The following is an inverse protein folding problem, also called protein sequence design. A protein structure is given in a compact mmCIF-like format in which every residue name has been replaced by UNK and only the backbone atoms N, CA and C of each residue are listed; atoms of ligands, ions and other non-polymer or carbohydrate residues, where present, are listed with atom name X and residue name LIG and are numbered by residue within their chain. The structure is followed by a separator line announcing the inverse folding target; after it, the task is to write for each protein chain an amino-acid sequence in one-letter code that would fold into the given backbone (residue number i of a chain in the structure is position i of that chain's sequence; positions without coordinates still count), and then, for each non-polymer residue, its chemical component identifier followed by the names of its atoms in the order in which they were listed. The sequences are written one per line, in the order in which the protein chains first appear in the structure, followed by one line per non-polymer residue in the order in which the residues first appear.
data_IF_001836973962
#
_entry.id   IF_001836973962
#
_cell.length_a   1.000
_cell.length_b   1.000
_cell.length_c   1.000
_cell.angle_alpha   90.00
_cell.angle_beta   90.00
_cell.angle_gamma   90.00
#
_symmetry.space_group_name_H-M   'P 1'
#
loop_
_entity.id
_entity.type
_entity.pdbx_description
1 polymer ?
#
# COMPACT_ATOMS: atom_id res chain seq x y z
N UNK A 1 -1.28 10.67 -18.99
CA UNK A 1 -0.03 9.62 -19.35
C UNK A 1 0.26 8.74 -18.10
N UNK A 2 -0.30 7.42 -17.63
CA UNK A 2 0.19 6.48 -16.12
C UNK A 2 1.53 6.73 -16.22
N UNK A 3 2.23 7.37 -15.60
CA UNK A 3 3.95 6.72 -14.89
C UNK A 3 3.92 5.61 -14.41
N UNK A 4 4.41 5.26 -15.05
CA UNK A 4 5.02 3.75 -14.72
C UNK A 4 6.21 3.15 -14.00
N UNK A 5 5.91 3.18 -12.57
CA UNK A 5 7.00 3.36 -11.64
C UNK A 5 7.95 2.79 -11.24
N UNK A 6 7.13 1.19 -11.22
CA UNK A 6 7.81 -0.04 -11.00
C UNK A 6 7.99 -1.09 -11.96
N UNK A 7 8.48 -0.67 -13.00
CA UNK A 7 8.85 -1.97 -14.34
C UNK A 7 10.16 -2.77 -14.38
N UNK A 8 11.41 -2.44 -12.92
CA UNK A 8 12.65 -3.01 -12.88
C UNK A 8 12.31 -3.96 -12.30
N UNK A 9 12.93 -5.17 -12.77
CA UNK A 9 12.72 -6.34 -11.87
C UNK A 9 13.41 -6.32 -10.61
N UNK A 10 14.64 -5.99 -10.66
CA UNK A 10 14.98 -5.55 -9.09
C UNK A 10 14.12 -5.26 -8.04
N UNK A 11 14.02 -4.05 -8.78
CA UNK A 11 12.87 -3.10 -7.55
C UNK A 11 11.65 -3.95 -7.27
N UNK A 12 10.93 -4.76 -7.71
CA UNK A 12 9.76 -5.33 -8.09
C UNK A 12 10.23 -6.52 -6.19
N UNK A 13 11.25 -7.15 -6.86
CA UNK A 13 11.77 -8.24 -5.79
C UNK A 13 11.66 -7.56 -3.99
N UNK A 14 12.41 -6.62 -4.28
CA UNK A 14 12.80 -5.64 -3.52
C UNK A 14 11.28 -4.98 -2.64
N UNK A 15 10.41 -4.28 -3.48
CA UNK A 15 9.23 -4.09 -3.43
C UNK A 15 8.00 -5.65 -2.38
N UNK A 16 8.41 -6.17 -3.03
CA UNK A 16 7.58 -7.63 -2.48
C UNK A 16 7.96 -8.04 -1.06
N UNK A 17 9.03 -7.59 -0.73
CA UNK A 17 9.87 -7.90 0.15
C UNK A 17 9.61 -7.40 1.92
N UNK A 18 9.74 -5.84 1.40
CA UNK A 18 9.82 -4.79 2.37
C UNK A 18 8.41 -3.85 2.16
N UNK A 19 7.66 -4.02 1.52
CA UNK A 19 6.35 -3.17 1.53
C UNK A 19 5.20 -3.97 2.71
N UNK A 20 4.77 -2.88 3.52
CA UNK A 20 3.87 -3.32 4.60
C UNK A 20 2.74 -3.98 3.97
N UNK A 21 2.30 -5.58 4.79
CA UNK A 21 0.97 -5.72 4.39
C UNK A 21 -0.01 -5.15 4.77
N UNK A 22 -1.76 -4.74 4.82
CA UNK A 22 -2.33 -4.45 5.59
C UNK A 22 -2.33 -5.31 6.98
N UNK A 23 -2.61 -4.05 8.14
CA UNK A 23 -2.59 -5.37 9.48
C UNK A 23 -4.49 -6.36 9.41
N UNK A 24 -4.11 -7.45 10.13
CA UNK A 24 -5.42 -8.22 10.33
C UNK A 24 -6.20 -7.40 11.08
N UNK A 25 -6.34 -6.35 11.78
CA UNK A 25 -7.46 -5.62 12.08
C UNK A 25 -7.63 -4.50 11.04
N UNK A 26 -7.17 -4.39 10.33
CA UNK A 26 -8.05 -3.34 9.30
C UNK A 26 -8.60 -4.67 8.36
N UNK A 27 -7.85 -5.53 8.06
CA UNK A 27 -8.83 -6.38 7.10
C UNK A 27 -9.98 -7.32 7.63
N UNK A 28 -9.86 -7.63 8.63
CA UNK A 28 -11.00 -7.70 9.65
C UNK A 28 -12.32 -6.58 9.85
N UNK A 29 -11.89 -5.41 10.42
CA UNK A 29 -12.87 -4.50 10.32
C UNK A 29 -13.76 -4.03 9.20
N UNK A 30 -12.68 -4.45 7.60
CA UNK A 30 -13.84 -4.62 6.25
C UNK A 30 -14.21 -5.76 6.37
N UNK A 31 -14.34 -6.52 6.97
CA UNK A 31 -15.22 -7.42 6.73
C UNK A 31 -16.41 -7.93 7.55
N UNK A 32 -16.09 -6.96 8.53
CA UNK A 32 -17.35 -6.78 10.31
C UNK A 32 -17.82 -5.67 9.49
N UNK A 33 -17.59 -4.85 8.31
CA UNK A 33 -18.29 -3.80 8.17
C UNK A 33 -18.79 -4.44 6.78
N UNK A 34 -18.61 -5.08 6.12
CA UNK A 34 -19.00 -5.59 4.83
C UNK A 34 -20.11 -6.87 5.32
N UNK A 35 -20.17 -7.56 6.54
CA UNK A 35 -21.08 -8.45 7.39
C UNK A 35 -22.81 -7.57 8.02
N UNK A 36 -21.89 -6.59 8.32
CA UNK A 36 -23.34 -5.49 8.44
C UNK A 36 -24.27 -5.59 8.01
N UNK A 37 -23.76 -5.62 6.79
CA UNK A 37 -24.82 -4.82 5.71
C UNK A 37 -24.81 -6.26 4.01
N UNK A 38 -24.43 -7.15 4.81
CA UNK A 38 -24.28 -8.32 3.45
C UNK A 38 -24.12 -9.79 4.47
N UNK A 39 -25.20 -10.81 3.61
CA UNK A 39 -25.51 -11.99 4.65
C UNK A 39 -25.23 -12.95 3.22
N UNK A 40 -24.76 -12.40 2.06
CA UNK A 40 -24.72 -13.43 0.96
C UNK A 40 -23.49 -14.49 1.18
N UNK A 41 -22.83 -15.32 0.39
CA UNK A 41 -21.81 -16.30 0.44
C UNK A 41 -20.51 -14.75 -0.21
N UNK A 42 -19.36 -15.11 0.19
CA UNK A 42 -18.39 -14.31 0.00
C UNK A 42 -17.38 -14.79 -1.18
N UNK A 43 -17.83 -14.81 -2.59
CA UNK A 43 -17.72 -15.37 -3.72
C UNK A 43 -16.58 -14.78 -4.54
N UNK A 44 -16.60 -13.48 -4.53
CA UNK A 44 -15.31 -12.71 -5.30
C UNK A 44 -14.95 -11.38 -4.77
N UNK A 45 -14.03 -10.88 -4.38
CA UNK A 45 -12.70 -9.80 -4.34
C UNK A 45 -12.13 -9.22 -4.87
N UNK A 46 -12.45 -7.80 -5.42
CA UNK A 46 -10.86 -7.70 -6.00
C UNK A 46 -10.26 -6.66 -5.04
N UNK A 47 -8.92 -6.85 -5.48
CA UNK A 47 -7.51 -6.21 -4.77
C UNK A 47 -7.28 -4.91 -6.84
N UNK A 48 -7.38 -3.85 -6.34
CA UNK A 48 -7.13 -2.83 -7.43
C UNK A 48 -5.83 -1.80 -7.07
N UNK A 49 -5.02 -1.97 -7.99
CA UNK A 49 -3.55 -2.09 -7.90
C UNK A 49 -2.49 -2.34 -6.98
N UNK A 50 -3.10 -4.25 -6.92
CA UNK A 50 -2.24 -4.59 -5.90
C UNK A 50 -0.99 -4.92 -6.24
N UNK A 51 -0.17 -4.50 -6.56
CA UNK A 51 1.27 -4.33 -7.45
C UNK A 51 1.71 -5.76 -7.36
N UNK A 52 2.68 -6.01 -6.34
CA UNK A 52 3.04 -7.58 -6.40
C UNK A 52 2.24 -8.32 -5.46
N UNK A 53 0.43 -8.09 -5.40
CA UNK A 53 0.11 -9.03 -4.42
C UNK A 53 0.14 -9.69 -3.07
N UNK A 54 0.57 -8.56 -1.97
CA UNK A 54 0.45 -8.87 -0.70
C UNK A 54 -1.00 -8.53 -0.16
N UNK A 55 -1.32 -7.52 -0.46
CA UNK A 55 -2.89 -7.12 -0.42
C UNK A 55 -3.70 -8.57 -0.44
N UNK A 56 -3.80 -8.53 -1.66
CA UNK A 56 -4.41 -9.81 -2.85
C UNK A 56 -4.66 -11.19 -1.77
N UNK A 57 -3.22 -11.43 -1.62
CA UNK A 57 -3.45 -12.70 -0.48
C UNK A 57 -4.07 -12.55 0.78
N UNK A 58 -3.75 -11.77 1.52
CA UNK A 58 -5.12 -11.54 3.13
C UNK A 58 -6.51 -11.85 2.77
N UNK A 59 -6.75 -11.38 1.52
CA UNK A 59 -7.87 -11.58 1.10
C UNK A 59 -8.48 -13.35 0.91
N UNK A 60 -7.33 -14.10 0.56
CA UNK A 60 -7.96 -15.55 0.18
C UNK A 60 -8.75 -16.34 1.26
N UNK A 61 -8.32 -16.38 2.46
CA UNK A 61 -8.69 -17.31 3.46
C UNK A 61 -10.54 -16.74 3.61
N UNK A 62 -11.00 -15.88 2.93
CA UNK A 62 -12.21 -15.06 3.54
C UNK A 62 -13.32 -15.10 1.81
N UNK A 63 -12.63 -15.27 0.86
CA UNK A 63 -13.41 -15.63 -0.71
C UNK A 63 -13.09 -16.36 -1.30
N UNK A 64 -14.32 -17.05 -2.09
CA UNK A 64 -14.12 -18.32 -2.88
C UNK A 64 -13.12 -17.81 -3.88
N UNK A 65 -12.53 -16.74 -4.43
CA UNK A 65 -12.11 -15.83 -5.35
C UNK A 65 -11.68 -14.46 -5.02
N UNK A 66 -10.21 -14.04 -5.14
CA UNK A 66 -9.84 -13.07 -4.97
C UNK A 66 -9.00 -12.80 -6.44
N UNK A 67 -9.21 -11.59 -7.02
CA UNK A 67 -8.45 -11.15 -8.31
C UNK A 67 -7.76 -9.78 -7.96
N UNK A 68 -6.08 -10.01 -8.24
CA UNK A 68 -5.95 -8.95 -8.07
C UNK A 68 -5.25 -8.23 -9.15
N UNK A 69 -5.44 -6.78 -9.53
CA UNK A 69 -5.39 -6.25 -10.69
C UNK A 69 -4.49 -5.13 -10.67
N UNK A 70 -3.73 -4.92 -11.57
CA UNK A 70 -2.25 -3.79 -11.61
C UNK A 70 -2.21 -3.43 -13.29
N UNK A 71 -2.00 -2.06 -13.35
CA UNK A 71 -2.05 -1.62 -14.89
C UNK A 71 -0.70 -1.93 -15.24
N UNK A 72 0.62 -2.96 -14.19
CA UNK A 72 1.62 -3.22 -14.63
C UNK A 72 2.17 -4.62 -14.82
N UNK A 73 2.37 -5.12 -15.86
CA UNK A 73 2.68 -6.23 -16.88
C UNK A 73 3.51 -6.98 -15.38
N UNK A 74 4.82 -6.01 -15.17
CA UNK A 74 6.01 -6.44 -14.48
C UNK A 74 5.62 -7.11 -12.85
N UNK A 75 4.71 -6.15 -12.34
CA UNK A 75 4.21 -6.34 -10.78
C UNK A 75 3.18 -7.52 -11.08
N UNK A 76 2.10 -7.75 -11.91
CA UNK A 76 1.56 -8.80 -11.97
C UNK A 76 2.08 -9.97 -12.06
N UNK A 77 3.31 -9.98 -13.00
CA UNK A 77 4.71 -11.33 -13.22
C UNK A 77 5.46 -11.43 -11.53
N UNK A 78 5.66 -10.44 -10.66
CA UNK A 78 5.89 -10.66 -9.72
C UNK A 78 4.87 -11.19 -8.72
N UNK A 79 3.96 -10.50 -8.63
CA UNK A 79 2.21 -11.41 -7.76
C UNK A 79 2.42 -13.06 -8.03
N UNK A 80 2.36 -13.30 -9.78
CA UNK A 80 2.05 -14.73 -9.87
C UNK A 80 2.93 -15.34 -9.11
N UNK A 81 4.39 -14.83 -9.11
CA UNK A 81 5.14 -15.95 -8.44
C UNK A 81 5.49 -16.03 -6.87
N UNK A 82 4.75 -15.38 -5.83
CA UNK A 82 4.76 -15.05 -4.81
C UNK A 82 3.54 -15.94 -4.17
N UNK A 83 3.31 -17.23 -5.10
CA UNK A 83 2.52 -18.05 -4.88
C UNK A 83 1.00 -17.93 -5.84
N UNK A 84 0.83 -19.43 -5.37
CA UNK A 84 -0.31 -20.32 -5.87
C UNK A 84 -1.27 -20.70 -5.02
N UNK A 85 -2.05 -19.83 -4.39
CA UNK A 85 -3.15 -20.40 -4.15
C UNK A 85 -4.49 -20.05 -4.51
N UNK A 86 -5.43 -21.47 -4.78
CA UNK A 86 -6.32 -21.91 -6.10
C UNK A 86 -7.45 -20.94 -6.32
N UNK A 87 -7.28 -19.99 -5.19
CA UNK A 87 -8.76 -18.92 -5.36
C UNK A 87 -7.79 -17.74 -5.46
N UNK A 88 -6.48 -17.36 -5.67
CA UNK A 88 -6.23 -16.24 -6.09
C UNK A 88 -5.80 -16.17 -7.55
N UNK A 89 -6.24 -15.12 -8.25
CA UNK A 89 -5.80 -15.19 -9.77
C UNK A 89 -5.17 -13.54 -9.47
N UNK A 90 -4.41 -13.07 -10.87
CA UNK A 90 -3.76 -11.60 -11.28
C UNK A 90 -4.13 -11.41 -12.61
N UNK A 91 -4.38 -10.42 -12.69
CA UNK A 91 -4.54 -9.74 -14.07
C UNK A 91 -4.45 -8.61 -14.11
N UNK A 92 -3.48 -8.26 -15.39
CA UNK A 92 -3.28 -7.06 -15.75
C UNK A 92 -4.56 -5.66 -16.35
N UNK A 93 -4.39 -4.74 -15.39
CA UNK A 93 -5.89 -4.21 -15.72
C UNK A 93 -5.84 -2.35 -15.12
N UNK A 94 -6.16 -1.62 -15.94
CA UNK A 94 -6.58 -0.04 -15.01
C UNK A 94 -7.63 -0.18 -14.14
N UNK A 95 -7.68 0.38 -13.29
CA UNK A 95 -8.56 0.65 -12.47
C UNK A 95 -10.12 1.33 -12.97
N UNK A 96 -9.76 2.10 -13.83
CA UNK A 96 -11.17 2.84 -14.49
C UNK A 96 -11.76 1.66 -15.78
N UNK A 97 -11.44 0.46 -15.56
CA UNK A 97 -12.37 -0.43 -16.26
C UNK A 97 -12.41 -1.88 -16.20
N UNK A 98 -12.91 -2.43 -14.35
CA UNK A 98 -12.68 -3.29 -14.17
C UNK A 98 -13.09 -4.29 -15.07
N UNK A 99 -12.73 -5.30 -14.93
CA UNK A 99 -12.78 -6.87 -16.32
C UNK A 99 -13.77 -7.85 -15.32
N UNK A 100 -14.55 -7.14 -14.65
CA UNK A 100 -16.17 -8.23 -14.12
C UNK A 100 -17.40 -7.97 -14.62
N UNK A 101 -18.16 -8.71 -14.38
CA UNK A 101 -19.74 -8.36 -14.47
C UNK A 101 -19.90 -7.39 -13.36
N UNK A 102 -21.29 -6.89 -14.19
CA UNK A 102 -22.40 -6.03 -12.77
C UNK A 102 -22.54 -6.70 -11.80
N UNK A 103 -22.74 -6.18 -10.71
CA UNK A 103 -23.41 -6.97 -9.64
C UNK A 103 -22.57 -8.08 -9.16
N UNK A 104 -21.10 -8.31 -9.19
CA UNK A 104 -20.82 -9.93 -8.98
C UNK A 104 -19.16 -9.97 -7.68
N UNK A 105 -19.00 -9.02 -7.12
CA UNK A 105 -18.04 -8.71 -6.19
C UNK A 105 -18.52 -8.14 -5.01
N UNK A 106 -18.51 -8.47 -3.86
CA UNK A 106 -19.05 -8.48 -2.45
C UNK A 106 -17.82 -7.52 -2.06
N UNK A 107 -16.23 -7.39 -2.95
CA UNK A 107 -15.26 -6.44 -2.11
C UNK A 107 -14.88 -5.98 -3.29
N UNK A 108 -14.72 -4.28 -3.15
CA UNK A 108 -13.34 -3.62 -4.05
C UNK A 108 -12.42 -3.26 -3.17
N UNK A 109 -11.05 -3.64 -3.08
CA UNK A 109 -10.29 -3.03 -2.03
C UNK A 109 -9.11 -2.19 -2.86
N UNK A 110 -8.40 -1.17 -2.68
CA UNK A 110 -7.43 -0.96 -3.25
C UNK A 110 -6.84 -0.28 -1.92
N UNK A 111 -5.49 -0.84 -2.01
CA UNK A 111 -4.58 -0.36 -0.82
C UNK A 111 -3.10 0.12 -1.46
N UNK A 112 -2.89 1.58 -1.09
CA UNK A 112 -1.67 2.70 -1.41
C UNK A 112 -1.66 2.93 -3.15
N UNK A 113 -3.38 2.83 -3.45
CA UNK A 113 -3.20 2.96 -4.90
C UNK A 113 -3.81 4.31 -5.20
N UNK A 114 -4.74 4.43 -4.71
CA UNK A 114 -5.53 5.42 -5.44
C UNK A 114 -5.13 6.51 -5.40
N UNK A 115 -4.32 6.99 -4.84
CA UNK A 115 -3.23 8.67 -5.71
C UNK A 115 -3.05 8.43 -7.28
N UNK A 116 -3.16 7.76 -7.77
CA UNK A 116 -2.90 6.88 -8.97
C UNK A 116 -4.34 6.98 -9.91
N UNK A 117 -5.30 6.86 -9.55
CA UNK A 117 -6.75 6.90 -10.28
C UNK A 117 -7.71 7.45 -10.82
N UNK A 118 -8.29 7.69 -11.61
CA UNK A 118 -9.07 8.82 -12.19
C UNK A 118 -10.22 8.46 -11.28
N UNK A 119 -10.29 8.90 -10.21
CA UNK A 119 -11.44 8.38 -8.68
C UNK A 119 -12.76 8.80 -9.31
N UNK A 120 -13.23 9.66 -10.39
CA UNK A 120 -14.75 9.84 -10.64
C UNK A 120 -14.62 8.22 -11.05
N UNK A 121 -14.05 7.99 -12.04
CA UNK A 121 -14.11 6.69 -13.34
C UNK A 121 -13.83 5.29 -11.87
N UNK A 122 -12.87 5.12 -11.26
CA UNK A 122 -12.94 4.18 -10.55
C UNK A 122 -14.37 4.11 -9.79
N UNK A 123 -14.30 5.06 -9.10
CA UNK A 123 -15.91 4.39 -8.39
C UNK A 123 -16.73 4.36 -8.80
N UNK A 124 -17.08 4.89 -10.59
CA UNK A 124 -18.02 4.17 -11.18
C UNK A 124 -18.06 2.96 -11.33
N UNK A 125 -16.69 2.30 -11.77
CA UNK A 125 -16.56 1.19 -12.07
C UNK A 125 -17.03 0.24 -10.68
N UNK A 126 -16.48 0.71 -9.82
CA UNK A 126 -16.60 0.30 -8.12
C UNK A 126 -18.46 -0.58 -8.45
N UNK A 127 -19.02 0.75 -8.11
CA UNK A 127 -20.31 0.66 -8.00
C UNK A 127 -21.19 0.08 -9.62
N UNK A 128 -20.60 -0.28 -10.61
CA UNK A 128 -20.72 -1.61 -11.35
C UNK A 128 -20.68 -2.53 -10.86
N UNK A 129 -19.55 -3.00 -10.25
CA UNK A 129 -19.47 -4.57 -9.95
C UNK A 129 -19.75 -5.02 -8.55
N UNK A 130 -19.76 -3.85 -7.81
CA UNK A 130 -20.32 -4.25 -6.38
C UNK A 130 -22.11 -4.97 -6.64
N UNK A 131 -21.98 -5.37 -5.99
CA UNK A 131 -23.02 -6.39 -5.50
C UNK A 131 -24.18 -5.62 -4.66
N UNK A 132 -25.31 -5.11 -4.29
CA UNK A 132 -26.21 -4.55 -3.55
C UNK A 132 -26.22 -5.46 -1.99
N UNK A 133 -25.38 -4.09 -1.00
CA UNK A 133 -24.32 -4.37 0.24
C UNK A 133 -23.06 -4.45 0.00
N UNK A 134 -22.27 -4.57 -1.17
CA UNK A 134 -21.10 -4.99 -1.30
C UNK A 134 -20.03 -3.60 -0.74
N UNK A 135 -18.82 -4.14 -0.56
CA UNK A 135 -18.19 -2.78 0.10
C UNK A 135 -17.11 -2.61 -0.81
N UNK A 136 -16.73 -0.91 -1.01
CA UNK A 136 -15.08 -0.59 -1.16
C UNK A 136 -14.22 -0.10 -0.25
N UNK A 137 -13.36 -0.66 -0.05
CA UNK A 137 -12.57 -0.26 1.11
C UNK A 137 -11.45 0.54 0.56
N UNK A 138 -10.47 1.72 0.40
CA UNK A 138 -9.46 2.35 0.34
C UNK A 138 -8.74 2.75 1.54
N UNK A 139 -7.51 2.44 1.27
CA UNK A 139 -6.56 2.58 2.52
C UNK A 139 -5.54 2.70 2.07
N UNK A 140 -4.52 3.75 2.57
CA UNK A 140 -2.81 4.00 2.47
C UNK A 140 -2.46 3.51 3.42
N UNK A 141 -0.60 3.34 3.71
CA UNK A 141 0.01 3.37 4.58
C UNK A 141 0.71 4.65 4.88
N UNK A 142 1.18 5.68 6.20
CA UNK A 142 2.14 6.52 6.18
C UNK A 142 3.71 6.19 6.27
N UNK A 143 4.51 7.38 6.29
CA UNK A 143 6.03 7.06 7.00
C UNK A 143 5.68 6.03 8.22
N UNK A 144 6.36 5.41 8.37
CA UNK A 144 6.98 4.58 9.43
C UNK A 144 7.02 5.31 10.96
N UNK A 145 7.55 5.41 12.09
CA UNK A 145 7.70 5.99 13.19
C UNK A 145 8.80 4.92 13.75
N UNK A 146 9.71 5.40 14.49
CA UNK A 146 10.17 4.42 15.22
C UNK A 146 9.53 4.91 16.58
N UNK A 147 9.34 2.99 17.34
CA UNK A 147 9.23 3.10 18.48
C UNK A 147 10.09 2.78 19.46
N UNK A 148 10.61 4.07 20.34
CA UNK A 148 11.98 3.98 21.50
C UNK A 148 11.96 4.57 21.85
N UNK A 149 11.60 4.79 23.57
CA UNK A 149 10.95 5.75 24.47
C UNK A 149 12.00 7.11 24.45
N UNK A 150 13.23 6.30 23.92
CA UNK A 150 14.28 7.59 24.28
C UNK A 150 14.67 8.40 22.92
N UNK A 151 14.38 7.49 21.67
CA UNK A 151 15.19 7.16 20.80
C UNK A 151 14.45 7.83 19.29
N UNK A 152 13.18 7.33 19.44
CA UNK A 152 12.31 7.39 18.51
C UNK A 152 12.12 8.59 18.02
N UNK A 153 11.57 9.58 18.56
CA UNK A 153 11.44 11.06 17.41
C UNK A 153 12.46 11.25 16.59
N UNK A 154 13.96 11.32 17.70
CA UNK A 154 14.95 11.32 16.85
C UNK A 154 15.01 10.54 15.63
N UNK A 155 15.08 9.30 15.42
CA UNK A 155 15.55 8.41 14.51
C UNK A 155 13.93 8.39 13.57
N UNK A 156 12.84 8.75 13.85
CA UNK A 156 11.74 8.90 12.90
C UNK A 156 11.88 9.89 12.23
N UNK A 157 12.33 11.46 12.89
CA UNK A 157 12.82 12.61 12.04
C UNK A 157 14.15 12.55 11.25
N UNK A 158 14.96 11.75 11.48
CA UNK A 158 15.76 11.13 10.34
C UNK A 158 14.97 9.98 9.00
N UNK A 159 13.83 9.34 9.27
CA UNK A 159 13.67 8.76 7.99
C UNK A 159 12.67 9.63 7.30
N UNK A 160 12.08 10.91 8.37
CA UNK A 160 11.21 11.87 7.56
C UNK A 160 12.41 13.15 6.68
N UNK A 161 13.45 13.46 7.05
CA UNK A 161 14.51 14.05 6.45
C UNK A 161 14.80 13.51 5.69
N UNK A 162 15.03 12.18 5.25
CA UNK A 162 15.13 11.36 3.74
C UNK A 162 14.17 11.79 2.82
N UNK A 163 12.80 11.56 2.90
CA UNK A 163 11.59 11.43 2.27
C UNK A 163 11.53 12.88 2.31
N UNK A 164 11.35 13.78 3.41
CA UNK A 164 10.47 15.23 2.87
C UNK A 164 11.94 15.89 2.53
N UNK A 165 13.02 15.94 2.42
CA UNK A 165 13.75 17.01 2.44
C UNK A 165 15.57 16.41 1.04
N UNK A 166 15.41 14.86 1.51
CA UNK A 166 16.66 15.03 0.18
C UNK A 166 15.87 14.24 -0.80
N UNK A 167 14.58 13.96 -0.98
CA UNK A 167 13.92 13.03 -1.96
C UNK A 167 12.88 14.23 -2.51
N UNK A 168 12.92 15.81 -1.86
CA UNK A 168 12.02 16.89 -2.13
C UNK A 168 12.47 17.10 -3.63
N UNK A 169 10.97 17.18 -4.18
CA UNK A 169 10.92 17.33 -6.18
C UNK A 169 11.22 15.94 -6.31
N UNK A 170 11.17 14.91 -5.95
CA UNK A 170 11.55 13.12 -6.26
C UNK A 170 10.09 12.59 -6.39
N UNK A 171 9.24 12.97 -5.67
CA UNK A 171 7.66 12.34 -5.88
C UNK A 171 6.69 12.98 -6.98
N UNK A 172 6.14 11.53 -7.08
CA UNK A 172 4.74 11.99 -8.02
C UNK A 172 3.81 13.40 -7.20
N UNK A 173 2.71 13.50 -7.98
CA UNK A 173 1.53 14.36 -7.65
C UNK A 173 0.81 13.84 -6.21
N UNK A 174 0.66 12.24 -6.73
CA UNK A 174 -0.04 11.51 -5.85
C UNK A 174 0.10 11.55 -4.72
N UNK A 175 1.65 11.72 -4.47
CA UNK A 175 2.48 11.65 -2.99
C UNK A 175 1.11 12.77 -1.18
N UNK A 176 1.18 13.54 -1.57
CA UNK A 176 0.46 14.73 -1.15
C UNK A 176 -1.00 14.05 -0.52
N UNK A 177 -1.77 13.27 -1.83
CA UNK A 177 -3.07 12.95 -0.94
C UNK A 177 -2.57 11.30 -0.11
N UNK A 178 -1.53 10.63 -0.49
CA UNK A 178 -1.49 9.67 1.05
C UNK A 178 -0.89 10.37 1.91
N UNK A 179 0.33 11.66 2.46
CA UNK A 179 0.83 12.22 3.32
C UNK A 179 -0.60 12.70 3.81
N UNK A 180 -1.90 13.57 2.96
CA UNK A 180 -2.85 14.30 3.86
C UNK A 180 -4.49 12.73 3.75
N UNK A 181 -3.76 11.06 3.54
CA UNK A 181 -4.64 9.91 4.30
C UNK A 181 -5.29 10.04 3.66
N UNK A 182 -5.51 10.30 2.36
CA UNK A 182 -6.50 10.36 1.54
C UNK A 182 -8.14 11.15 1.52
N UNK A 183 -7.98 12.45 2.63
CA UNK A 183 -8.44 13.50 2.75
C UNK A 183 -9.15 14.63 1.46
N UNK A 184 -8.85 14.47 1.05
CA UNK A 184 -9.20 14.97 -0.37
C UNK A 184 -10.58 14.71 -0.99
N UNK A 185 -11.39 15.61 -1.40
CA UNK A 185 -12.87 15.04 -1.95
C UNK A 185 -13.06 14.35 -2.55
N UNK A 186 -12.26 14.31 -3.53
CA UNK A 186 -12.06 13.46 -4.68
C UNK A 186 -11.97 11.74 -4.69
N UNK A 187 -11.53 11.43 -2.62
CA UNK A 187 -11.87 10.32 -2.37
C UNK A 187 -13.28 9.92 -1.67
N UNK A 188 -14.21 11.13 -1.76
CA UNK A 188 -15.02 10.79 -1.29
C UNK A 188 -15.74 9.79 -1.64
N UNK A 189 -16.50 8.55 -0.80
CA UNK A 189 -17.37 7.32 -1.72
C UNK A 189 -18.45 7.95 -1.82
N UNK A 190 -19.22 7.58 -2.59
CA UNK A 190 -20.16 8.45 -3.11
C UNK A 190 -21.33 7.78 -2.37
N UNK A 191 -21.59 6.75 -1.12
CA UNK A 191 -22.27 5.82 -0.55
C UNK A 191 -22.79 6.68 0.59
N UNK A 192 -23.94 6.68 1.32
CA UNK A 192 -24.90 7.40 2.06
C UNK A 192 -24.34 6.68 3.44
N UNK A 193 -23.77 5.15 3.53
CA UNK A 193 -23.28 4.35 4.47
C UNK A 193 -21.97 4.25 4.00
N UNK A 194 -21.19 5.18 4.54
CA UNK A 194 -19.59 5.27 4.66
C UNK A 194 -18.83 5.76 5.78
N UNK A 195 -17.75 5.06 5.93
CA UNK A 195 -16.93 5.01 7.23
C UNK A 195 -15.21 5.36 6.58
N UNK A 196 -14.71 6.57 7.79
CA UNK A 196 -13.50 6.58 8.11
C UNK A 196 -12.82 5.92 9.05
N UNK A 197 -11.61 5.45 9.14
CA UNK A 197 -11.29 4.75 10.64
C UNK A 197 -9.57 5.06 10.48
N UNK A 198 -8.83 5.88 11.22
CA UNK A 198 -7.51 6.29 11.50
C UNK A 198 -6.77 5.64 12.04
N UNK A 199 -7.41 4.63 13.29
CA UNK A 199 -7.32 3.95 14.27
C UNK A 199 -5.76 2.65 13.87
N UNK A 200 -6.29 1.87 12.70
CA UNK A 200 -5.22 0.54 12.31
C UNK A 200 -3.67 1.36 12.07
N UNK A 201 -3.29 0.23 12.97
CA UNK A 201 -1.73 0.82 12.80
C UNK A 201 -0.95 -0.95 12.48
N UNK A 202 0.48 -0.82 12.19
CA UNK A 202 1.48 -2.39 12.20
C UNK A 202 2.38 -1.70 12.53
N UNK A 203 2.74 -2.68 13.38
CA UNK A 203 4.24 -3.00 14.53
C UNK A 203 4.90 -3.56 13.77
N UNK A 204 6.05 -3.80 13.50
CA UNK A 204 6.97 -4.27 12.66
C UNK A 204 8.32 -4.41 13.11
N UNK A 205 8.97 -5.49 13.18
CA UNK A 205 10.50 -5.34 13.43
C UNK A 205 11.40 -4.99 12.12
N UNK A 206 12.31 -4.23 11.93
CA UNK A 206 13.13 -4.31 10.70
C UNK A 206 14.61 -4.14 11.57
N UNK A 207 15.51 -4.35 10.58
CA UNK A 207 17.13 -3.85 11.07
C UNK A 207 17.22 -2.65 9.94
N UNK A 208 18.38 -1.88 10.85
CA UNK A 208 18.50 -0.88 10.38
C UNK A 208 18.87 -1.30 8.54
N UNK A 209 19.74 -2.00 8.03
CA UNK A 209 20.03 -2.13 7.05
C UNK A 209 18.35 -2.72 6.03
N UNK A 210 17.79 -3.34 6.59
CA UNK A 210 16.24 -3.77 5.89
C UNK A 210 15.67 -2.19 6.12
N UNK A 211 15.99 -1.22 7.09
CA UNK A 211 14.43 -0.35 6.90
C UNK A 211 15.52 0.44 5.82
N UNK A 212 17.14 0.74 5.63
CA UNK A 212 17.68 1.55 4.65
C UNK A 212 17.17 0.49 3.10
N UNK A 213 16.62 -0.99 2.89
CA UNK A 213 16.67 -1.53 1.60
C UNK A 213 14.88 -0.71 1.36
N UNK A 214 14.22 -0.68 2.20
CA UNK A 214 13.17 -0.34 2.53
C UNK A 214 12.91 1.11 1.49
N UNK A 215 13.50 2.05 1.79
CA UNK A 215 13.78 3.55 1.25
C UNK A 215 13.40 2.84 -0.18
N UNK A 216 14.81 1.72 -0.71
CA UNK A 216 14.61 2.24 -1.89
C UNK A 216 13.61 1.56 -2.91
N UNK A 217 12.76 0.78 -2.43
CA UNK A 217 11.07 0.76 -2.73
C UNK A 217 10.06 1.86 -2.90
N UNK A 218 10.96 3.06 -2.54
CA UNK A 218 9.97 4.43 -2.61
C UNK A 218 10.26 4.88 -3.90
N UNK A 219 9.10 5.11 -4.33
CA UNK A 219 9.03 6.25 -5.88
C UNK A 219 10.00 7.19 -6.32
N UNK A 220 9.90 7.87 -4.94
CA UNK A 220 11.02 9.56 -4.77
C UNK A 220 11.94 9.34 -4.68
N UNK A 221 12.71 7.91 -4.30
CA UNK A 221 14.36 7.24 -3.99
C UNK A 221 14.33 6.96 -5.72
N UNK A 222 13.63 6.37 -6.21
CA UNK A 222 13.64 5.90 -7.74
C UNK A 222 14.02 7.15 -8.75
N UNK A 223 13.17 8.29 -8.35
CA UNK A 223 13.45 8.72 -9.12
C UNK A 223 14.60 9.46 -8.97
N UNK A 224 15.24 10.44 -7.48
CA UNK A 224 16.22 10.86 -7.26
C UNK A 224 17.33 9.92 -8.18
N UNK A 225 17.50 8.69 -7.96
CA UNK A 225 18.47 7.44 -8.40
C UNK A 225 18.58 7.79 -9.83
N UNK A 226 17.49 8.00 -10.83
CA UNK A 226 17.47 7.80 -12.25
C UNK A 226 18.29 9.70 -12.51
N UNK A 227 17.86 10.58 -11.72
CA UNK A 227 18.59 11.85 -11.79
C UNK A 227 19.49 12.42 -11.33
N UNK A 228 20.33 11.83 -10.55
CA UNK A 228 21.41 12.20 -9.83
C UNK A 228 22.24 10.28 -9.94
N UNK A 229 22.11 9.54 -10.55
CA UNK A 229 22.75 8.08 -10.95
C UNK A 229 22.84 7.83 -9.15
N UNK A 230 23.16 6.28 -9.79
CA UNK A 230 23.64 4.98 -8.68
C UNK A 230 24.73 5.86 -7.26
N UNK A 231 25.70 6.06 -7.48
CA UNK A 231 26.31 6.50 -6.89
C UNK A 231 25.86 7.46 -5.68
N UNK A 232 25.51 8.34 -6.10
CA UNK A 232 24.59 9.26 -5.34
C UNK A 232 23.26 8.98 -4.65
N UNK A 233 22.60 7.99 -4.98
CA UNK A 233 21.59 7.17 -4.64
C UNK A 233 21.88 5.97 -3.51
N UNK A 234 23.06 5.32 -3.51
CA UNK A 234 23.93 4.69 -2.70
C UNK A 234 24.86 5.87 -1.20
N UNK A 235 24.83 6.37 -1.51
CA UNK A 235 25.44 7.65 -1.16
C UNK A 235 24.55 7.94 -0.03
N UNK A 236 22.82 8.35 -0.37
CA UNK A 236 22.06 8.70 0.64
C UNK A 236 21.84 7.50 1.76
N UNK A 237 22.04 6.38 1.14
CA UNK A 237 21.53 5.47 1.80
C UNK A 237 22.16 5.35 2.83
N UNK A 238 24.13 4.79 2.04
CA UNK A 238 25.09 5.45 3.45
C UNK A 238 24.82 5.93 4.31
N UNK A 239 25.22 6.94 4.07
CA UNK A 239 24.59 8.38 4.96
C UNK A 239 23.57 8.69 6.10
N UNK A 240 22.46 8.09 5.45
CA UNK A 240 21.56 7.51 6.54
C UNK A 240 21.47 6.28 7.61
N UNK A 241 22.49 5.24 6.79
CA UNK A 241 22.72 4.24 7.63
C UNK A 241 23.26 4.68 8.95
N UNK A 242 24.74 5.50 8.28
CA UNK A 242 25.78 5.78 9.21
C UNK A 242 25.22 6.75 10.35
N UNK A 243 24.20 7.48 9.90
CA UNK A 243 23.60 8.63 10.63
C UNK A 243 23.01 7.87 11.85
N UNK A 244 21.91 6.96 11.67
CA UNK A 244 21.07 6.13 12.33
C UNK A 244 21.78 4.99 13.17
N UNK A 245 23.19 4.62 12.67
CA UNK A 245 24.13 3.73 13.81
C UNK A 245 24.57 4.58 14.94
N UNK A 246 25.14 5.65 14.52
CA UNK A 246 26.05 6.74 15.61
C UNK A 246 25.04 7.32 16.71
N UNK A 247 23.77 7.65 16.06
CA UNK A 247 22.73 8.00 17.10
C UNK A 247 22.21 6.91 18.32
N UNK A 248 22.36 5.60 17.34
CA UNK A 248 21.92 4.32 18.13
C UNK A 248 23.04 4.31 19.68
N UNK A 249 24.59 4.33 19.22
CA UNK A 249 26.22 4.24 19.80
C UNK A 249 25.79 3.01 19.94
N UNK A 250 25.36 1.82 19.06
CA UNK A 250 25.77 0.66 19.31
C UNK A 250 26.68 0.33 18.27
N UNK A 251 27.67 -0.65 18.61
CA UNK A 251 28.23 -1.53 18.13
C UNK A 251 28.02 -2.53 17.41
N UNK A 252 27.09 -2.91 17.02
CA UNK A 252 26.19 -4.24 16.48
C UNK A 252 26.32 -4.18 14.93
N UNK A 253 26.67 -4.68 13.81
CA UNK A 253 25.76 -4.03 12.50
C UNK A 253 24.96 -3.87 12.27
N UNK A 254 24.61 -2.77 11.03
CA UNK A 254 23.25 -2.68 10.81
C UNK A 254 22.32 -3.77 10.44
N UNK A 255 22.89 -4.88 10.14
CA UNK A 255 22.13 -6.24 9.90
C UNK A 255 21.39 -6.94 11.15
N UNK A 256 22.03 -6.48 12.47
CA UNK A 256 21.94 -6.84 13.51
C UNK A 256 21.28 -5.67 14.72
N UNK A 257 20.99 -4.77 14.20
CA UNK A 257 20.58 -3.67 14.96
C UNK A 257 18.51 -3.26 14.72
N UNK A 258 18.39 -3.81 15.45
CA UNK A 258 17.19 -4.14 15.15
C UNK A 258 15.84 -2.51 16.12
N UNK A 259 15.25 -2.43 14.93
CA UNK A 259 14.22 -1.20 15.04
C UNK A 259 12.96 -1.56 15.07
N UNK A 260 12.24 -1.09 16.73
CA UNK A 260 10.70 -1.41 15.88
C UNK A 260 10.26 0.43 15.59
N UNK A 261 9.10 -0.51 14.50
CA UNK A 261 8.02 0.12 13.78
C UNK A 261 6.88 0.55 13.74
N UNK A 262 6.09 1.40 13.77
CA UNK A 262 5.07 1.58 13.68
C UNK A 262 4.59 2.40 12.51
N UNK A 263 3.42 1.73 11.47
CA UNK A 263 3.10 2.31 10.48
C UNK A 263 1.62 2.16 10.63
N UNK A 264 1.04 3.23 10.64
CA UNK A 264 -0.38 3.87 10.67
C UNK A 264 -1.22 3.63 9.30
N UNK A 265 -2.36 3.27 9.30
CA UNK A 265 -2.78 2.26 7.98
C UNK A 265 -4.88 3.32 7.65
N UNK A 266 -5.14 4.77 7.31
CA UNK A 266 -5.63 5.09 7.74
C UNK A 266 -6.78 4.30 6.33
N UNK A 267 -8.06 4.12 6.84
CA UNK A 267 -9.07 3.38 6.28
C UNK A 267 -10.48 4.06 5.41
N UNK A 268 -10.69 4.61 4.04
CA UNK A 268 -12.11 4.55 3.98
C UNK A 268 -12.60 3.14 3.40
N UNK A 269 -14.00 3.18 3.56
CA UNK A 269 -15.56 2.34 3.55
C UNK A 269 -16.42 2.85 2.97
N UNK A 270 -17.11 2.13 2.12
CA UNK A 270 -18.52 2.73 1.47
C UNK A 270 -19.09 1.45 1.20
N UNK A 271 -20.14 1.65 1.20
CA UNK A 271 -21.59 0.23 1.50
C UNK A 271 -22.01 0.43 -0.12
N UNK A 272 -22.50 -0.15 -1.09
CA UNK A 272 -23.37 0.00 -2.14
C UNK A 272 -24.44 -0.04 -1.30
N UNK A 273 -25.77 0.80 -1.76
CA UNK A 273 -27.07 0.70 -1.22
C UNK A 273 -27.70 -0.64 -1.29
N UNK A 274 -28.76 -1.04 -0.88
CA UNK A 274 -29.37 -2.47 -1.31
C UNK A 274 -31.09 -1.75 -1.77
N UNK A 275 -30.74 -0.94 -2.67
CA UNK A 275 -32.02 -1.00 -3.56
C UNK A 275 -32.24 -1.91 -4.42
#
# INVERSE_FOLDING_TARGET
MSQRYFEHPSLTAAYAKFRPEPPASLVSHILEYLHQGYDGPLEAAADVGCGSGQSTHVLAPHFNTVTGLDISPAQITEAVKLGKTSSVSFRVSGAESLPFPDNSLQLVMAGQACHWFDMPKFLKEVDRVLVPGGVVALYCYLLPRVVDPHLGERLSAMISEVYDDLLAGCWGEGLKDVNDCYRDPKFTIPYPDSSRDDSHSLMTELSVAELTLFMTTWSGFNTYRERNGEAAAQKLLDDFQKKVMTTLGVSTPPENTRLQLDTHFPLLMGRKPRI
#
